data_IF_471344409035
#
_entry.id   IF_471344409035
#
_cell.length_a   1.000
_cell.length_b   1.000
_cell.length_c   1.000
_cell.angle_alpha   90.00
_cell.angle_beta   90.00
_cell.angle_gamma   90.00
#
_symmetry.space_group_name_H-M   'P 1'
#
loop_
_entity.id
_entity.type
_entity.pdbx_description
1 polymer ?
#
# COMPACT_ATOMS: atom_id res chain seq x y z
N UNK A 1 31.20 -3.32 -2.05
CA UNK A 1 29.87 -2.60 -2.99
C UNK A 1 28.47 -2.65 -2.24
N UNK A 2 28.24 -1.31 -2.42
CA UNK A 2 27.16 -0.78 -1.81
C UNK A 2 25.81 -1.30 -1.37
N UNK A 3 25.09 -1.78 -0.56
CA UNK A 3 24.33 -2.26 -0.40
C UNK A 3 23.14 -1.45 -0.96
N UNK A 4 23.08 -1.28 -2.00
CA UNK A 4 21.63 -1.13 -2.83
C UNK A 4 20.53 -1.94 -2.84
N UNK A 5 19.59 -2.06 -1.93
CA UNK A 5 18.53 -3.07 -1.50
C UNK A 5 17.23 -1.73 -2.12
N UNK A 6 17.41 -2.47 -3.62
CA UNK A 6 16.21 -1.37 -4.73
C UNK A 6 14.76 -2.11 -4.25
N UNK A 7 14.43 -2.84 -3.39
CA UNK A 7 13.04 -3.78 -2.94
C UNK A 7 12.50 -2.87 -1.88
N UNK A 8 13.15 -1.98 -1.37
CA UNK A 8 11.85 -0.74 -0.17
C UNK A 8 11.48 0.12 -0.31
N UNK A 9 12.42 0.94 -1.41
CA UNK A 9 12.44 2.81 -1.57
C UNK A 9 11.83 3.04 -2.06
N UNK A 10 10.70 2.57 -3.42
CA UNK A 10 10.07 3.25 -4.15
C UNK A 10 8.71 3.95 -3.81
N UNK A 11 8.01 3.19 -3.38
CA UNK A 11 6.70 4.03 -2.67
C UNK A 11 6.52 4.47 -1.53
N UNK A 12 6.93 4.72 -0.91
CA UNK A 12 6.80 5.92 0.21
C UNK A 12 6.62 7.37 -0.07
N UNK A 13 6.46 7.22 -1.36
CA UNK A 13 5.96 8.69 -1.96
C UNK A 13 5.24 8.54 -3.38
N UNK A 14 4.80 7.38 -3.41
CA UNK A 14 3.70 7.13 -4.69
C UNK A 14 2.57 7.47 -4.70
N UNK A 15 2.49 8.50 -6.11
CA UNK A 15 1.54 8.55 -6.56
C UNK A 15 0.23 7.72 -6.94
N UNK A 16 -0.39 7.16 -6.49
CA UNK A 16 -1.15 5.87 -6.93
C UNK A 16 -2.83 6.48 -6.89
N UNK A 17 -2.71 7.88 -7.70
CA UNK A 17 -4.20 8.59 -7.84
C UNK A 17 -4.55 7.74 -9.01
N UNK A 18 -6.05 7.37 -8.66
CA UNK A 18 -6.65 6.34 -9.38
C UNK A 18 -6.07 5.36 -10.01
N UNK A 19 -4.96 4.78 -9.40
CA UNK A 19 -4.59 3.38 -9.81
C UNK A 19 -5.46 2.25 -9.65
N UNK A 20 -5.38 1.60 -10.79
CA UNK A 20 -6.47 0.16 -10.52
C UNK A 20 -5.44 -0.91 -10.46
N UNK A 21 -6.02 -1.07 -8.77
CA UNK A 21 -4.96 -2.20 -7.79
C UNK A 21 -5.79 -3.35 -7.83
N UNK A 22 -7.00 -3.56 -8.22
CA UNK A 22 -7.99 -4.70 -8.35
C UNK A 22 -7.42 -5.86 -8.19
N UNK A 23 -7.29 -6.41 -7.08
CA UNK A 23 -7.00 -8.14 -6.65
C UNK A 23 -5.08 -7.79 -7.02
N UNK A 24 -4.72 -6.66 -6.97
CA UNK A 24 -3.06 -6.43 -6.77
C UNK A 24 -2.34 -7.16 -5.90
N UNK A 25 -1.30 -8.18 -5.89
CA UNK A 25 -0.44 -8.04 -4.78
C UNK A 25 0.09 -7.49 -4.20
N UNK A 26 -0.07 -7.05 -3.32
CA UNK A 26 1.42 -5.40 -2.79
C UNK A 26 2.05 -6.34 -1.68
N UNK A 27 1.79 -7.55 -1.43
CA UNK A 27 2.56 -7.90 -0.12
C UNK A 27 3.71 -7.79 0.44
N UNK A 28 3.87 -6.84 1.87
CA UNK A 28 5.48 -6.46 1.81
C UNK A 28 5.72 -5.06 1.43
N UNK A 29 4.80 -5.05 0.75
CA UNK A 29 5.60 -3.05 0.09
C UNK A 29 5.37 -2.21 1.53
N UNK A 30 5.99 -0.92 0.77
CA UNK A 30 6.07 0.26 1.75
C UNK A 30 5.32 1.18 1.06
N UNK A 31 4.31 1.38 1.14
CA UNK A 31 3.45 1.95 0.62
C UNK A 31 3.25 3.76 1.76
N UNK A 32 4.18 4.39 2.96
CA UNK A 32 4.01 5.16 3.16
C UNK A 32 3.91 6.03 2.65
N UNK A 33 3.22 7.11 3.26
CA UNK A 33 2.88 8.51 2.53
C UNK A 33 2.25 8.35 0.94
N UNK A 34 1.98 7.45 0.71
CA UNK A 34 1.57 7.39 -0.69
C UNK A 34 0.31 7.94 -0.82
N UNK A 35 0.06 7.96 -2.30
CA UNK A 35 -1.52 9.00 -2.49
C UNK A 35 -2.50 7.72 -2.87
N UNK A 36 -3.31 7.83 -2.41
CA UNK A 36 -4.24 6.58 -2.68
C UNK A 36 -5.85 7.06 -3.43
N UNK A 37 -5.66 8.44 -3.37
CA UNK A 37 -7.15 9.12 -3.87
C UNK A 37 -7.56 8.18 -4.92
N UNK A 38 -8.93 7.99 -4.65
CA UNK A 38 -9.51 7.11 -5.87
C UNK A 38 -8.75 5.80 -6.50
N UNK A 39 -8.07 5.16 -5.67
CA UNK A 39 -7.44 4.19 -6.16
C UNK A 39 -7.99 3.18 -6.19
N UNK A 40 -8.60 1.70 -6.70
CA UNK A 40 -9.30 0.70 -6.53
C UNK A 40 -8.16 -0.16 -6.12
N UNK A 41 -8.90 -0.73 -4.34
CA UNK A 41 -8.01 -1.55 -3.91
C UNK A 41 -8.73 -3.07 -3.40
N UNK A 42 -9.76 -3.19 -4.19
CA UNK A 42 -10.87 -3.79 -4.13
C UNK A 42 -10.13 -5.31 -4.56
N UNK A 43 -9.62 -6.18 -3.48
CA UNK A 43 -9.29 -7.60 -3.55
C UNK A 43 -7.86 -7.59 -3.47
N UNK A 44 -7.50 -6.37 -3.54
CA UNK A 44 -5.74 -6.69 -3.49
C UNK A 44 -5.27 -7.08 -1.64
N UNK A 45 -4.10 -7.84 -1.86
CA UNK A 45 -3.32 -8.11 -1.09
C UNK A 45 -2.36 -7.36 0.00
N UNK A 46 -2.79 -7.06 0.81
CA UNK A 46 -1.79 -6.32 2.14
C UNK A 46 -1.28 -6.57 2.65
N UNK A 47 -1.15 -7.52 3.30
CA UNK A 47 -0.39 -8.43 4.26
C UNK A 47 0.92 -7.70 4.38
N UNK A 48 1.41 -7.36 5.54
CA UNK A 48 2.56 -6.79 5.98
C UNK A 48 3.06 -5.60 5.11
N UNK A 49 1.69 -4.79 4.57
CA UNK A 49 2.24 -3.38 3.85
C UNK A 49 2.32 -2.64 4.86
N UNK A 50 3.28 -1.74 4.96
CA UNK A 50 3.10 -0.53 5.45
C UNK A 50 2.66 0.89 4.64
N UNK A 51 1.38 0.97 5.22
CA UNK A 51 0.30 2.23 5.07
C UNK A 51 0.51 3.57 5.70
N UNK A 52 1.78 3.94 6.53
CA UNK A 52 1.35 4.47 7.43
C UNK A 52 1.36 5.69 6.67
N UNK A 53 0.39 6.57 7.50
CA UNK A 53 -0.04 8.00 6.96
C UNK A 53 0.10 8.20 4.91
N UNK A 54 -0.57 6.64 4.89
CA UNK A 54 -1.20 7.31 3.28
C UNK A 54 -2.41 8.17 3.30
N UNK A 55 -3.11 8.64 2.04
CA UNK A 55 -3.56 9.65 1.65
C UNK A 55 -5.01 9.13 0.87
N UNK A 56 -5.91 9.60 1.17
CA UNK A 56 -7.67 9.22 0.35
C UNK A 56 -7.90 8.20 0.90
N UNK A 57 -7.44 7.01 1.72
CA UNK A 57 -8.28 6.21 2.23
C UNK A 57 -7.76 6.19 4.02
N UNK A 58 -8.99 5.78 4.91
CA UNK A 58 -8.64 5.74 5.99
C UNK A 58 -8.33 3.78 6.63
N UNK A 59 -7.78 3.29 7.31
CA UNK A 59 -7.78 2.29 7.48
C UNK A 59 -8.92 1.25 7.87
N UNK A 60 -10.40 2.08 7.86
CA UNK A 60 -11.73 1.27 7.96
C UNK A 60 -11.76 0.91 6.07
N UNK A 61 -11.62 1.95 5.59
CA UNK A 61 -12.28 1.61 4.06
C UNK A 61 -10.76 0.31 3.75
N UNK A 62 -9.43 0.84 3.49
CA UNK A 62 -8.72 -0.17 3.24
C UNK A 62 -9.20 -1.65 4.11
N UNK A 63 -9.49 -1.97 5.10
CA UNK A 63 -9.88 -3.09 5.58
C UNK A 63 -10.91 -3.45 5.23
N UNK A 64 -12.45 -2.91 4.37
CA UNK A 64 -13.46 -2.77 4.17
C UNK A 64 -13.19 -3.57 2.61
N UNK A 65 -11.96 -3.30 1.88
CA UNK A 65 -11.70 -3.45 0.25
C UNK A 65 -10.74 -4.15 0.19
N UNK A 66 -9.66 -4.45 1.25
CA UNK A 66 -8.51 -5.07 0.80
C UNK A 66 -8.50 -6.45 2.21
N UNK A 67 -7.39 -7.48 1.48
CA UNK A 67 -7.07 -8.14 2.44
C UNK A 67 -5.73 -7.70 3.40
N UNK A 68 -6.09 -7.35 4.67
CA UNK A 68 -4.81 -6.87 5.56
C UNK A 68 -4.93 -8.17 6.96
N UNK A 69 -3.50 -8.13 7.23
CA UNK A 69 -3.23 -9.24 8.49
C UNK A 69 -2.62 -8.39 9.15
N UNK A 70 -1.58 -8.89 10.80
CA UNK A 70 -1.90 -8.42 11.51
C UNK A 70 -0.11 -7.83 11.38
N UNK A 71 0.10 -7.65 10.82
CA UNK A 71 1.68 -7.74 10.16
C UNK A 71 1.45 -6.01 9.58
N UNK A 72 -0.14 -5.80 8.86
CA UNK A 72 -0.03 -4.58 7.93
C UNK A 72 -0.13 -3.31 8.95
N UNK A 73 0.54 -2.20 8.37
CA UNK A 73 1.05 -0.94 9.60
C UNK A 73 -0.16 -0.02 9.13
N UNK A 74 -0.93 0.46 10.03
CA UNK A 74 -1.33 1.95 9.37
C UNK A 74 -1.20 3.14 9.94
#
# INVERSE_FOLDING_TARGET
MSGANPTAAALTIADLHDADLHKADLSNADLRLANLISADLRGANLAGVNLLKVRGMTEKEIRAVAAADAKTRF
#
